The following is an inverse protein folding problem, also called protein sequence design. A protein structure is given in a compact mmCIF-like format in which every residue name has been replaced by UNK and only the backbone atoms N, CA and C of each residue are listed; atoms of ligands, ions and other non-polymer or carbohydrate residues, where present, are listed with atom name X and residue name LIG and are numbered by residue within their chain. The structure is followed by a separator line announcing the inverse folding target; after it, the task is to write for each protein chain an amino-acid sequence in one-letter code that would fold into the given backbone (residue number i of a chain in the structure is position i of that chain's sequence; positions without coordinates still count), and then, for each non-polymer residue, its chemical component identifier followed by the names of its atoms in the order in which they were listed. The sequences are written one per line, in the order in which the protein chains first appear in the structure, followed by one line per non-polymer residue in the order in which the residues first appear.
data_IF_248728852704
#
_entry.id   IF_248728852704
#
_cell.length_a   1.000
_cell.length_b   1.000
_cell.length_c   1.000
_cell.angle_alpha   90.00
_cell.angle_beta   90.00
_cell.angle_gamma   90.00
#
_symmetry.space_group_name_H-M   'P 1'
#
loop_
_entity.id
_entity.type
_entity.pdbx_description
1 polymer ?
#
# COMPACT_ATOMS: atom_id res chain seq x y z
N UNK A 1 -12.27 3.18 -8.70
CA UNK A 1 -12.73 3.78 -7.08
C UNK A 1 -14.01 3.23 -6.98
N UNK A 2 -14.09 2.68 -5.67
CA UNK A 2 -15.80 2.23 -5.62
C UNK A 2 -15.87 2.93 -4.21
N UNK A 3 -16.79 3.81 -3.93
CA UNK A 3 -17.28 4.17 -2.64
C UNK A 3 -18.44 3.37 -2.22
N UNK A 4 -17.86 2.88 -0.61
CA UNK A 4 -18.51 2.37 0.02
C UNK A 4 -19.48 3.55 0.96
N UNK A 5 -20.55 2.96 0.84
CA UNK A 5 -21.04 3.96 1.30
C UNK A 5 -22.10 3.81 2.58
N UNK A 6 -21.48 2.91 3.16
CA UNK A 6 -21.63 2.37 4.70
C UNK A 6 -20.30 1.69 5.42
N UNK A 7 -19.39 2.49 5.52
CA UNK A 7 -18.53 2.16 5.85
C UNK A 7 -18.73 2.59 8.20
N UNK A 8 -18.65 1.96 8.87
CA UNK A 8 -18.71 2.40 9.87
C UNK A 8 -17.57 2.28 10.94
N UNK A 9 -16.99 3.50 11.74
CA UNK A 9 -15.90 3.46 12.69
C UNK A 9 -16.11 2.40 13.70
N UNK A 10 -15.06 1.54 13.89
CA UNK A 10 -14.65 0.60 14.97
C UNK A 10 -14.39 1.21 16.31
N UNK A 11 -15.40 1.50 16.65
CA UNK A 11 -15.56 2.13 18.86
C UNK A 11 -14.84 1.28 19.59
N UNK A 12 -14.15 0.17 19.22
CA UNK A 12 -13.43 -0.45 20.32
C UNK A 12 -12.06 -0.34 19.94
N UNK A 13 -11.42 0.39 19.07
CA UNK A 13 -10.01 0.83 19.27
C UNK A 13 -9.96 2.15 20.13
N UNK A 14 -11.14 3.09 19.76
CA UNK A 14 -10.94 4.80 20.29
C UNK A 14 -12.66 4.97 20.95
N UNK A 15 -12.39 5.33 21.99
CA UNK A 15 -13.64 5.38 22.89
C UNK A 15 -14.45 6.96 22.45
N UNK A 16 -13.66 7.44 21.58
CA UNK A 16 -14.32 8.92 21.89
C UNK A 16 -15.29 9.34 20.32
N UNK A 17 -15.31 8.20 19.12
CA UNK A 17 -16.00 8.38 17.90
C UNK A 17 -17.16 7.51 18.21
N UNK A 18 -18.12 7.98 18.91
CA UNK A 18 -19.63 7.24 19.10
C UNK A 18 -20.56 7.68 18.06
N UNK A 19 -20.18 8.55 17.50
CA UNK A 19 -21.94 9.64 16.35
C UNK A 19 -21.12 10.14 15.33
N UNK A 20 -20.08 9.28 14.70
CA UNK A 20 -19.33 10.29 13.19
C UNK A 20 -19.79 9.31 12.25
N UNK A 21 -20.48 9.96 11.49
CA UNK A 21 -21.01 9.49 9.88
C UNK A 21 -19.66 10.08 9.43
N UNK A 22 -19.28 8.52 8.58
CA UNK A 22 -18.27 8.49 7.52
C UNK A 22 -18.83 9.39 5.86
N UNK A 23 -18.80 10.34 5.73
CA UNK A 23 -18.75 11.19 5.02
C UNK A 23 -18.12 10.27 3.52
N UNK A 24 -17.06 10.04 3.20
CA UNK A 24 -16.17 9.43 2.07
C UNK A 24 -15.63 8.23 2.69
N UNK A 25 -15.72 6.73 2.22
CA UNK A 25 -14.67 6.03 2.19
C UNK A 25 -13.58 5.73 0.98
N UNK A 26 -12.40 5.33 1.10
CA UNK A 26 -11.46 5.02 0.34
C UNK A 26 -10.66 3.91 0.51
N UNK A 27 -10.95 3.11 -1.19
CA UNK A 27 -10.29 1.86 -0.72
C UNK A 27 -8.79 1.72 -1.85
N UNK A 28 -7.36 1.95 -1.64
CA UNK A 28 -6.59 1.61 -2.33
C UNK A 28 -5.66 0.52 -2.71
N UNK A 29 -5.11 0.28 -3.79
CA UNK A 29 -4.26 -1.22 -4.14
C UNK A 29 -2.53 -0.51 -3.27
N UNK A 30 -2.07 -1.32 -2.29
CA UNK A 30 -0.57 -1.87 -2.15
C UNK A 30 -0.46 -2.37 -2.87
N UNK A 31 1.01 -2.17 -3.28
CA UNK A 31 2.12 -3.13 -3.80
C UNK A 31 2.93 -4.05 -2.72
N UNK A 32 2.52 -4.88 -1.93
CA UNK A 32 3.51 -5.86 -1.01
C UNK A 32 4.40 -6.52 -2.01
N UNK A 33 5.82 -6.19 -1.70
CA UNK A 33 7.04 -7.05 -2.01
C UNK A 33 7.17 -8.25 -0.97
N UNK A 34 8.36 -9.23 -1.48
CA UNK A 34 8.88 -10.25 -0.99
C UNK A 34 9.65 -10.21 0.13
N UNK A 35 10.71 -8.51 -0.02
CA UNK A 35 11.52 -8.25 0.89
C UNK A 35 11.10 -7.27 1.85
N UNK A 36 9.51 -6.34 1.68
CA UNK A 36 9.42 -4.93 2.56
C UNK A 36 10.00 -4.10 1.96
N UNK A 37 10.87 -4.08 1.31
CA UNK A 37 11.55 -2.98 0.64
C UNK A 37 11.25 -2.99 -0.81
N UNK A 38 11.47 -0.91 -0.83
CA UNK A 38 11.06 -0.50 -2.10
C UNK A 38 12.49 -1.03 -2.95
N UNK A 39 12.38 -1.14 -4.49
CA UNK A 39 13.04 -0.78 -5.38
C UNK A 39 13.12 -0.20 -6.44
N UNK A 40 14.50 1.00 -6.73
CA UNK A 40 14.33 1.38 -7.68
C UNK A 40 15.50 1.82 -8.37
N UNK A 41 15.91 2.51 -9.62
CA UNK A 41 17.05 2.59 -10.30
C UNK A 41 16.68 2.84 -11.75
N UNK A 42 17.56 2.61 -12.50
CA UNK A 42 17.29 3.06 -13.98
C UNK A 42 16.85 1.96 -14.27
N UNK A 43 15.95 1.86 -15.72
CA UNK A 43 15.53 0.50 -16.28
C UNK A 43 15.99 1.08 -18.08
N UNK A 44 16.64 1.74 -17.93
CA UNK A 44 17.33 2.49 -19.49
C UNK A 44 17.81 3.64 -19.36
N UNK A 45 18.52 4.22 -20.07
CA UNK A 45 19.38 5.35 -19.73
C UNK A 45 18.47 6.79 -19.78
N UNK A 46 17.47 6.51 -19.52
CA UNK A 46 16.15 7.40 -19.91
C UNK A 46 14.96 7.59 -18.98
N UNK A 47 15.24 6.20 -18.71
CA UNK A 47 13.36 5.46 -17.38
C UNK A 47 14.14 5.13 -16.33
N UNK A 48 13.85 6.24 -15.32
CA UNK A 48 14.15 5.96 -14.02
C UNK A 48 12.56 4.84 -13.17
N UNK A 49 12.74 4.40 -12.48
CA UNK A 49 11.94 3.68 -11.57
C UNK A 49 11.67 3.75 -10.22
N UNK A 50 10.66 3.38 -9.29
CA UNK A 50 10.59 3.33 -7.95
C UNK A 50 9.34 2.87 -7.27
N UNK A 51 9.77 1.77 -7.48
CA UNK A 51 8.03 0.32 -6.86
C UNK A 51 8.20 -0.82 -5.65
N UNK A 52 7.48 -0.78 -5.74
CA UNK A 52 7.15 -1.64 -4.27
C UNK A 52 7.39 -1.07 -3.17
N UNK A 53 6.21 0.05 -2.62
CA UNK A 53 6.79 0.99 -1.45
C UNK A 53 5.65 0.59 -0.45
N UNK A 54 4.77 -0.76 -0.53
CA UNK A 54 4.40 -1.80 0.77
C UNK A 54 3.43 -0.52 1.42
N UNK A 55 2.59 0.12 1.12
CA UNK A 55 1.91 1.30 1.87
C UNK A 55 2.60 2.47 2.65
N UNK A 56 3.73 1.92 2.32
CA UNK A 56 4.72 3.77 3.02
C UNK A 56 4.86 4.66 1.48
N UNK A 57 4.43 4.03 0.81
CA UNK A 57 4.66 5.61 -0.81
C UNK A 57 4.74 6.62 -0.49
N UNK A 58 3.71 7.24 0.76
CA UNK A 58 4.08 8.84 0.75
C UNK A 58 4.93 9.05 1.43
N UNK A 59 5.40 8.45 2.48
CA UNK A 59 6.79 8.77 3.44
C UNK A 59 8.06 8.80 2.68
N UNK A 60 7.64 7.71 1.60
CA UNK A 60 9.29 7.31 0.63
C UNK A 60 9.41 8.14 -0.68
N UNK A 61 8.18 8.81 -1.19
CA UNK A 61 8.08 9.78 -2.20
C UNK A 61 9.39 10.77 -2.39
N UNK A 62 9.37 11.60 -1.29
CA UNK A 62 10.32 12.40 -1.13
C UNK A 62 11.74 11.55 -1.11
N UNK A 63 12.36 11.28 -0.31
CA UNK A 63 13.47 10.21 -0.10
C UNK A 63 14.24 10.00 -1.24
N UNK A 64 13.09 8.97 -2.10
CA UNK A 64 13.01 8.17 -3.44
C UNK A 64 13.69 8.94 -4.54
N UNK A 65 12.35 10.18 -4.91
CA UNK A 65 12.31 11.14 -5.28
C UNK A 65 14.28 11.69 -5.57
N UNK A 66 14.55 11.99 -4.41
CA UNK A 66 15.91 13.16 -4.29
C UNK A 66 16.85 12.02 -4.73
N UNK A 67 17.02 10.67 -4.64
CA UNK A 67 18.02 9.72 -4.87
C UNK A 67 17.88 9.77 -6.72
N UNK A 68 16.98 9.72 -7.03
CA UNK A 68 16.50 9.22 -7.74
C UNK A 68 16.76 10.69 -9.57
N UNK A 69 17.04 11.93 -8.49
CA UNK A 69 17.16 13.18 -9.45
C UNK A 69 18.53 13.46 -9.15
N UNK A 70 19.01 12.87 -8.05
CA UNK A 70 20.44 13.12 -7.71
C UNK A 70 21.09 12.46 -8.86
N UNK A 71 20.63 10.95 -9.52
CA UNK A 71 21.35 9.95 -10.09
C UNK A 71 21.39 10.70 -11.45
N UNK A 72 19.79 10.99 -11.96
CA UNK A 72 19.85 12.19 -13.36
C UNK A 72 20.42 12.86 -13.21
N UNK A 73 21.25 13.87 -12.21
CA UNK A 73 21.94 14.69 -12.58
C UNK A 73 23.70 14.76 -12.59
N UNK A 74 23.50 13.06 -12.83
CA UNK A 74 25.11 12.56 -13.33
C UNK A 74 26.21 12.84 -11.62
N UNK A 75 24.96 13.07 -11.27
CA UNK A 75 26.09 12.63 -9.65
C UNK A 75 26.42 10.99 -9.38
N UNK A 76 27.73 11.02 -9.27
CA UNK A 76 27.64 9.38 -8.63
C UNK A 76 27.36 9.11 -7.58
N UNK A 77 25.82 9.25 -7.48
CA UNK A 77 25.58 8.54 -6.55
C UNK A 77 25.73 7.01 -6.42
N UNK A 78 27.06 6.27 -6.79
CA UNK A 78 26.76 4.92 -6.74
C UNK A 78 26.79 4.41 -5.24
N UNK A 79 26.72 5.30 -4.12
CA UNK A 79 25.88 5.27 -3.03
C UNK A 79 24.52 5.23 -2.41
N UNK A 80 23.85 5.65 -3.46
CA UNK A 80 22.47 6.28 -3.01
C UNK A 80 21.43 5.15 -2.92
N UNK A 81 21.35 4.45 -3.47
CA UNK A 81 19.95 3.63 -3.51
C UNK A 81 20.61 2.19 -2.85
N UNK A 82 21.85 2.17 -2.56
CA UNK A 82 21.61 1.42 -1.32
C UNK A 82 21.40 -0.24 -1.75
N UNK A 83 20.37 -0.35 -0.56
CA UNK A 83 19.94 -1.97 -0.59
C UNK A 83 18.34 -2.21 -1.64
N UNK A 84 18.35 -0.93 -1.97
CA UNK A 84 17.25 -0.13 -2.74
C UNK A 84 17.58 -0.27 -4.03
N UNK A 85 18.21 -0.03 -4.29
CA UNK A 85 18.72 -0.37 -6.04
C UNK A 85 18.96 -1.71 -6.89
N UNK A 86 18.29 -1.23 -7.90
CA UNK A 86 18.12 -2.80 -8.70
C UNK A 86 18.03 -1.70 -10.28
N UNK A 87 18.80 -2.63 -11.03
CA UNK A 87 18.85 -2.31 -12.43
C UNK A 87 17.13 -2.59 -13.24
N UNK A 88 16.95 -3.47 -12.45
CA UNK A 88 15.33 -4.07 -13.14
C UNK A 88 14.41 -3.95 -11.81
N UNK A 89 13.40 -3.79 -12.13
CA UNK A 89 12.00 -3.86 -10.89
C UNK A 89 11.67 -5.35 -10.65
N UNK A 90 12.66 -6.14 -10.47
CA UNK A 90 12.36 -7.36 -9.90
C UNK A 90 12.18 -7.44 -8.37
N UNK A 91 11.71 -8.69 -7.99
CA UNK A 91 11.38 -8.78 -6.37
C UNK A 91 11.59 -10.40 -6.57
N UNK A 92 12.27 -11.26 -5.02
CA UNK A 92 12.49 -12.00 -5.03
C UNK A 92 11.09 -13.25 -5.36
N UNK A 93 10.98 -14.39 -5.73
CA UNK A 93 9.86 -15.16 -5.94
C UNK A 93 9.11 -15.50 -4.26
N UNK A 94 7.78 -15.06 -4.62
CA UNK A 94 7.17 -15.10 -2.97
C UNK A 94 5.69 -15.91 -3.66
N UNK A 95 5.53 -17.11 -2.71
CA UNK A 95 4.20 -17.52 -2.22
C UNK A 95 3.13 -16.64 -2.35
N UNK A 96 3.33 -15.50 -1.57
CA UNK A 96 2.51 -14.54 -1.02
C UNK A 96 2.39 -13.25 -1.67
N UNK A 97 3.51 -13.24 -2.33
CA UNK A 97 3.78 -11.53 -3.10
C UNK A 97 3.90 -11.88 -4.54
N UNK A 98 2.78 -12.89 -5.68
CA UNK A 98 2.59 -13.25 -6.40
C UNK A 98 1.15 -12.60 -6.69
N UNK A 99 1.22 -12.60 -8.57
CA UNK A 99 -0.22 -11.90 -9.19
C UNK A 99 -1.48 -12.93 -8.08
N UNK A 100 -1.36 -14.02 -8.87
CA UNK A 100 -2.72 -15.04 -8.52
C UNK A 100 -2.85 -14.65 -6.88
N UNK A 101 -2.04 -15.20 -6.27
CA UNK A 101 -2.22 -14.58 -4.32
C UNK A 101 -2.94 -13.49 -3.72
N UNK A 102 -2.72 -12.28 -4.57
CA UNK A 102 -2.34 -11.22 -4.08
C UNK A 102 -4.12 -10.66 -5.62
N UNK A 103 -4.01 -11.36 -6.41
CA UNK A 103 -5.84 -11.81 -6.86
C UNK A 103 -6.92 -12.44 -5.69
N UNK A 104 -6.51 -13.58 -5.28
CA UNK A 104 -7.06 -13.96 -4.44
C UNK A 104 -7.51 -13.16 -3.39
N UNK A 105 -6.67 -12.86 -2.70
CA UNK A 105 -6.56 -12.50 -1.29
C UNK A 105 -7.58 -10.81 -1.65
N UNK A 106 -7.20 -10.04 -2.03
CA UNK A 106 -8.24 -8.97 -2.94
C UNK A 106 -9.74 -9.34 -3.04
N UNK A 107 -10.18 -10.66 -4.02
CA UNK A 107 -10.98 -11.10 -4.14
C UNK A 107 -11.84 -11.62 -2.74
N UNK A 108 -11.25 -12.31 -1.81
CA UNK A 108 -11.37 -12.12 -0.93
C UNK A 108 -11.77 -11.20 0.24
N UNK A 109 -10.98 -10.06 0.29
CA UNK A 109 -11.41 -8.75 0.65
C UNK A 109 -12.80 -8.31 0.35
N UNK A 110 -13.29 -8.16 -1.16
CA UNK A 110 -13.95 -7.51 -1.23
C UNK A 110 -15.28 -8.12 -1.02
N UNK A 111 -15.78 -9.52 -1.07
CA UNK A 111 -16.30 -10.11 -0.88
C UNK A 111 -16.71 -10.12 0.52
N UNK A 112 -15.69 -10.23 1.41
CA UNK A 112 -16.01 -9.48 3.14
C UNK A 112 -16.64 -8.39 3.31
N UNK A 113 -16.10 -7.28 2.38
CA UNK A 113 -16.68 -5.73 2.23
C UNK A 113 -18.30 -5.97 2.00
N UNK A 114 -18.77 -6.32 1.01
CA UNK A 114 -19.71 -6.98 0.37
C UNK A 114 -20.79 -7.66 1.59
N UNK A 115 -20.15 -8.10 2.38
CA UNK A 115 -20.70 -8.97 3.76
C UNK A 115 -20.58 -8.85 4.93
N UNK A 116 -19.86 -7.80 5.35
CA UNK A 116 -19.22 -6.74 6.47
C UNK A 116 -20.34 -5.71 6.15
N UNK A 117 -21.04 -5.52 5.61
CA UNK A 117 -22.27 -4.11 4.92
C UNK A 117 -23.50 -4.86 5.91
N UNK A 118 -24.01 -5.72 5.79
CA UNK A 118 -25.00 -6.82 6.68
C UNK A 118 -24.55 -7.47 8.13
N UNK A 119 -24.00 -7.38 8.48
CA UNK A 119 -23.36 -7.85 10.14
C UNK A 119 -23.41 -6.76 10.77
N UNK A 120 -24.85 -6.75 11.52
CA UNK A 120 -24.88 -5.93 12.74
C UNK A 120 -24.18 -6.49 13.77
N UNK A 121 -23.60 -5.76 14.07
CA UNK A 121 -22.75 -5.99 15.90
C UNK A 121 -23.94 -6.29 16.49
N UNK A 122 -24.46 -7.35 17.19
CA UNK A 122 -25.68 -7.54 17.88
C UNK A 122 -25.23 -6.33 19.22
N UNK A 123 -26.32 -5.30 19.61
CA UNK A 123 -26.55 -5.16 21.02
C UNK A 123 -25.58 -5.57 22.55
N UNK A 124 -24.87 -4.70 22.40
CA UNK A 124 -24.47 -5.25 23.81
C UNK A 124 -24.97 -4.45 24.91
N UNK A 125 -26.05 -5.36 25.57
CA UNK A 125 -26.69 -5.58 26.62
C UNK A 125 -26.40 -4.07 27.70
N UNK A 126 -27.34 -3.18 28.10
CA UNK A 126 -27.28 -2.47 28.99
C UNK A 126 -27.07 -3.02 30.64
N UNK A 127 -25.83 -2.55 31.33
CA UNK A 127 -25.92 -2.45 32.87
C UNK A 127 -26.80 -1.24 33.31
#
# INVERSE_FOLDING_TARGET
MTCAPRARLSTSVSPSPHDVALERAWGGRIAPTASWLPVAGEATGKVFHAVGRNGHGLAQAPYLGTLLADRLAGDRFRAALGSVGRERPRFAPSPVCNAPALRAIRAVDRLSDRFGSSAGWREGRPL
#
